data_IF_555211752956
#
_entry.id   IF_555211752956
#
_cell.length_a   1.000
_cell.length_b   1.000
_cell.length_c   1.000
_cell.angle_alpha   90.00
_cell.angle_beta   90.00
_cell.angle_gamma   90.00
#
_symmetry.space_group_name_H-M   'P 1'
#
loop_
_entity.id
_entity.type
_entity.pdbx_description
1 polymer ?
#
# COMPACT_ATOMS: atom_id res chain seq x y z
N UNK A 1 -22.39 7.75 27.41
CA UNK A 1 -22.38 7.36 26.41
C UNK A 1 -20.98 7.81 25.80
N UNK A 2 -20.02 6.63 25.07
CA UNK A 2 -18.85 6.89 24.54
C UNK A 2 -18.35 7.89 23.88
N UNK A 3 -17.81 9.28 24.25
CA UNK A 3 -17.59 10.18 22.53
C UNK A 3 -16.89 8.70 21.78
N UNK A 4 -17.60 9.05 20.30
CA UNK A 4 -16.96 9.12 19.28
C UNK A 4 -15.60 9.69 18.63
N UNK A 5 -14.57 9.61 19.06
CA UNK A 5 -13.23 10.46 18.65
C UNK A 5 -13.65 10.40 17.11
N UNK A 6 -13.04 10.80 16.35
CA UNK A 6 -13.01 10.63 15.15
C UNK A 6 -11.95 10.13 15.00
N UNK A 7 -11.51 8.85 14.84
CA UNK A 7 -9.73 7.91 14.71
C UNK A 7 -9.48 8.64 13.73
N UNK A 8 -8.52 9.16 14.41
CA UNK A 8 -6.96 9.42 13.31
C UNK A 8 -7.00 8.57 12.35
N UNK A 9 -6.92 8.95 11.77
CA UNK A 9 -6.69 7.97 10.15
C UNK A 9 -5.51 7.77 10.44
N UNK A 10 -5.21 6.59 10.31
CA UNK A 10 -4.49 5.37 10.72
C UNK A 10 -3.34 4.84 9.11
N UNK A 11 -2.28 5.40 9.49
CA UNK A 11 -1.11 5.10 8.17
C UNK A 11 -0.86 3.53 8.03
N UNK A 12 -0.99 2.72 7.11
CA UNK A 12 -0.92 1.61 6.58
C UNK A 12 0.44 1.06 5.83
N UNK A 13 1.12 0.05 6.05
CA UNK A 13 2.29 -0.24 5.21
C UNK A 13 2.33 -2.08 5.29
N UNK A 14 2.29 -2.49 4.21
CA UNK A 14 2.35 -3.12 4.07
C UNK A 14 3.09 -4.17 2.61
N UNK A 15 4.16 -5.16 2.57
CA UNK A 15 4.65 -5.49 2.03
C UNK A 15 4.16 -6.90 1.29
N UNK A 16 4.14 -7.45 0.15
CA UNK A 16 3.85 -8.35 -0.35
C UNK A 16 4.63 -9.31 -1.47
N UNK A 17 4.80 -10.30 -2.12
CA UNK A 17 5.58 -11.09 -2.90
C UNK A 17 4.16 -11.52 -3.83
N UNK A 18 3.68 -11.01 -4.78
CA UNK A 18 3.03 -12.07 -5.72
C UNK A 18 3.61 -12.79 -6.56
N UNK A 19 3.02 -13.47 -7.01
CA UNK A 19 3.59 -14.68 -7.93
C UNK A 19 3.13 -14.33 -9.62
N UNK A 20 4.27 -14.13 -10.15
CA UNK A 20 5.90 -15.10 -9.69
C UNK A 20 6.42 -13.74 -8.92
N UNK A 21 6.83 -15.05 -7.91
CA UNK A 21 7.82 -14.57 -6.77
C UNK A 21 8.69 -13.68 -6.62
N UNK A 22 9.74 -13.35 -8.21
CA UNK A 22 10.73 -12.57 -8.66
C UNK A 22 10.40 -10.93 -7.92
N UNK A 23 9.00 -10.40 -7.77
CA UNK A 23 8.58 -9.38 -7.75
C UNK A 23 8.54 -8.85 -6.06
N UNK A 24 8.38 -7.74 -5.82
CA UNK A 24 7.83 -7.00 -4.48
C UNK A 24 7.07 -6.15 -4.56
N UNK A 25 6.00 -6.02 -4.12
CA UNK A 25 5.22 -4.82 -3.98
C UNK A 25 4.66 -4.56 -2.75
N UNK A 26 4.93 -3.16 -2.26
CA UNK A 26 4.87 -2.25 -1.11
C UNK A 26 3.79 -1.44 -1.11
N UNK A 27 2.89 -1.37 -0.26
CA UNK A 27 1.84 -0.77 -0.35
C UNK A 27 1.52 0.20 1.15
N UNK A 28 1.40 1.92 0.37
CA UNK A 28 1.29 2.50 1.75
C UNK A 28 0.02 2.94 1.68
N UNK A 29 -1.02 3.52 2.96
CA UNK A 29 -2.09 4.23 2.72
C UNK A 29 -2.48 4.50 3.95
N UNK A 30 -3.88 4.99 3.99
CA UNK A 30 -4.76 5.49 4.65
C UNK A 30 -6.09 5.03 5.08
N UNK A 31 -6.83 4.68 6.40
CA UNK A 31 -7.76 4.33 6.42
C UNK A 31 -8.39 5.42 6.94
N UNK A 32 -9.63 5.98 5.90
CA UNK A 32 -10.73 6.27 5.95
C UNK A 32 -12.21 6.17 6.56
N UNK A 33 -13.02 7.02 7.19
CA UNK A 33 -14.24 6.42 7.48
C UNK A 33 -15.22 7.21 6.60
N UNK A 34 -15.84 6.76 5.99
CA UNK A 34 -17.09 7.89 5.05
C UNK A 34 -18.33 8.21 5.99
N UNK A 35 -19.12 8.97 5.77
CA UNK A 35 -20.31 9.56 6.20
C UNK A 35 -21.22 8.51 7.09
N UNK A 36 -21.37 7.13 6.37
CA UNK A 36 -22.15 6.29 6.37
C UNK A 36 -21.26 5.59 7.34
N UNK A 37 -20.42 5.76 8.12
CA UNK A 37 -19.52 4.97 8.56
C UNK A 37 -18.52 3.70 8.12
N UNK A 38 -18.64 3.98 6.81
CA UNK A 38 -18.01 2.35 6.21
C UNK A 38 -16.10 2.73 6.09
N UNK A 39 -15.21 1.84 6.72
CA UNK A 39 -14.04 2.31 6.63
C UNK A 39 -13.61 2.05 5.03
N UNK A 40 -12.64 2.48 4.52
CA UNK A 40 -11.97 2.85 3.37
C UNK A 40 -10.71 3.15 2.97
N UNK A 41 -9.71 2.11 2.76
CA UNK A 41 -8.19 1.91 2.50
C UNK A 41 -7.94 2.68 1.60
N UNK A 42 -7.36 4.24 1.45
CA UNK A 42 -6.84 4.86 -0.06
C UNK A 42 -5.16 4.18 0.34
N UNK A 43 -5.01 3.75 -0.93
CA UNK A 43 -3.35 3.22 -0.52
C UNK A 43 -2.86 3.67 -2.00
N UNK A 44 -1.22 3.86 -2.40
CA UNK A 44 -0.67 3.90 -3.16
C UNK A 44 0.24 2.53 -3.22
N UNK A 45 0.63 2.03 -4.35
CA UNK A 45 1.69 1.20 -4.31
C UNK A 45 3.07 1.29 -5.29
N UNK A 46 3.97 0.63 -5.11
CA UNK A 46 5.21 0.82 -6.12
C UNK A 46 5.56 -0.93 -6.21
N UNK A 47 5.42 -1.68 -7.40
CA UNK A 47 5.58 -2.71 -7.66
C UNK A 47 7.11 -2.68 -8.29
N UNK A 48 7.92 -3.57 -7.85
CA UNK A 48 9.85 -3.54 -7.83
C UNK A 48 9.11 -5.09 -8.58
N UNK A 49 9.71 -5.49 -10.04
CA UNK A 49 10.40 -6.50 -10.59
C UNK A 49 11.62 -6.67 -10.54
N UNK A 50 11.96 -8.05 -10.63
CA UNK A 50 13.61 -8.62 -10.41
C UNK A 50 14.25 -8.13 -11.92
N UNK A 51 15.07 -7.31 -12.38
CA UNK A 51 15.95 -7.57 -13.26
C UNK A 51 16.93 -8.20 -13.10
N UNK A 52 18.02 -8.91 -14.41
CA UNK A 52 19.61 -9.50 -14.20
C UNK A 52 20.24 -8.43 -14.38
N UNK A 53 20.47 -7.09 -14.30
CA UNK A 53 21.33 -6.33 -14.93
C UNK A 53 21.20 -5.01 -14.02
N UNK A 54 22.05 -4.16 -13.51
CA UNK A 54 21.79 -2.97 -12.78
C UNK A 54 21.73 -1.93 -14.15
N UNK A 55 21.86 -1.98 -14.93
CA UNK A 55 21.60 -1.16 -16.00
C UNK A 55 19.93 -0.62 -16.46
N UNK A 56 19.34 -2.29 -16.14
CA UNK A 56 18.11 -2.19 -16.49
C UNK A 56 16.94 -1.76 -15.17
N UNK A 57 17.95 -0.98 -14.36
CA UNK A 57 17.31 -0.70 -12.86
C UNK A 57 16.17 0.03 -12.95
N UNK A 58 16.50 1.13 -13.89
CA UNK A 58 15.50 2.20 -14.66
C UNK A 58 14.06 1.81 -14.45
N UNK A 59 13.41 0.88 -15.00
CA UNK A 59 12.75 0.32 -15.74
C UNK A 59 11.41 -0.56 -14.75
N UNK A 60 12.48 -0.92 -13.43
CA UNK A 60 11.88 -2.08 -12.50
C UNK A 60 10.65 -1.65 -11.89
N UNK A 61 10.27 -0.38 -11.47
CA UNK A 61 9.57 0.19 -11.29
C UNK A 61 8.45 0.55 -11.54
N UNK A 62 7.05 0.25 -10.64
CA UNK A 62 6.13 1.00 -11.42
C UNK A 62 5.04 1.39 -9.91
#
# INVERSE_FOLDING_TARGET
>A
MAQHWPAAPATLTATSRPIPADSVTVFTGQCFVDEKGREVLKTMWLLRSSVGNIMDDWKATR
#
